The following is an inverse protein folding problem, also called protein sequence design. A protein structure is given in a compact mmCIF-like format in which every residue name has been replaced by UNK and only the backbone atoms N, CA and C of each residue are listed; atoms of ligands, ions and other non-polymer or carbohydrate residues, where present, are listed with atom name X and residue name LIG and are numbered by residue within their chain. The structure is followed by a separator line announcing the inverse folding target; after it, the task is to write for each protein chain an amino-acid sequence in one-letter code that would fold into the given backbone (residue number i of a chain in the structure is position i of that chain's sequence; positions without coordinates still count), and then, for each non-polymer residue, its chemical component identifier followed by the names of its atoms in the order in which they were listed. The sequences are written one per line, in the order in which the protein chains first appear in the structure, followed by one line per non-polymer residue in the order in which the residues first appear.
data_IF_602144789220
#
_entry.id   IF_602144789220
#
_cell.length_a   1.000
_cell.length_b   1.000
_cell.length_c   1.000
_cell.angle_alpha   90.00
_cell.angle_beta   90.00
_cell.angle_gamma   90.00
#
_symmetry.space_group_name_H-M   'P 1'
#
loop_
_entity.id
_entity.type
_entity.pdbx_description
1 polymer ?
#
# COMPACT_ATOMS: atom_id res chain seq x y z
N UNK A 1 -11.50 -3.23 34.89
CA UNK A 1 -10.21 -2.71 34.47
C UNK A 1 -9.95 -3.08 32.92
N UNK A 2 -9.32 -2.16 32.19
CA UNK A 2 -9.59 -2.29 30.85
C UNK A 2 -8.08 -2.74 30.38
N UNK A 3 -6.82 -2.28 31.38
CA UNK A 3 -5.77 -2.99 31.53
C UNK A 3 -5.54 -4.31 31.71
N UNK A 4 -6.48 -5.32 32.03
CA UNK A 4 -6.36 -6.76 32.26
C UNK A 4 -6.70 -7.59 30.69
N UNK A 5 -7.17 -6.40 29.33
CA UNK A 5 -6.96 -7.23 28.07
C UNK A 5 -6.25 -6.58 27.35
N UNK A 6 -5.55 -8.00 26.88
CA UNK A 6 -4.22 -7.79 26.40
C UNK A 6 -4.63 -8.38 24.54
N UNK A 7 -3.88 -7.69 23.98
CA UNK A 7 -4.53 -7.92 22.29
C UNK A 7 -3.29 -8.98 21.63
N UNK A 8 -3.50 -9.47 20.96
CA UNK A 8 -2.44 -10.85 20.17
C UNK A 8 -1.81 -10.02 19.56
N UNK A 9 -0.53 -11.26 19.43
CA UNK A 9 0.28 -10.20 17.87
C UNK A 9 1.07 -11.62 17.45
N UNK A 10 0.93 -11.34 16.09
CA UNK A 10 2.17 -12.37 15.16
C UNK A 10 3.18 -11.72 15.05
N UNK A 11 4.34 -12.29 15.42
CA UNK A 11 5.84 -11.83 15.08
C UNK A 11 6.52 -12.74 14.27
N UNK A 12 6.82 -12.67 13.26
CA UNK A 12 7.49 -13.30 12.49
C UNK A 12 8.54 -13.20 11.31
N UNK A 13 9.26 -13.80 10.98
CA UNK A 13 10.21 -13.38 10.14
C UNK A 13 10.65 -12.18 9.79
N UNK A 14 11.44 -11.41 11.24
CA UNK A 14 12.47 -10.32 11.10
C UNK A 14 13.36 -10.40 10.89
N UNK A 15 14.47 -9.64 10.52
CA UNK A 15 15.56 -9.77 10.35
C UNK A 15 16.27 -8.61 11.17
N UNK A 16 17.43 -9.16 12.38
CA UNK A 16 17.97 -7.94 12.69
C UNK A 16 19.59 -8.26 12.22
N UNK A 17 20.66 -7.41 11.58
CA UNK A 17 21.54 -7.82 10.89
C UNK A 17 22.73 -7.66 12.24
N UNK A 18 22.21 -6.67 13.39
CA UNK A 18 23.29 -7.17 14.32
C UNK A 18 22.96 -8.12 15.75
N UNK A 19 21.94 -8.38 15.71
CA UNK A 19 21.16 -9.29 16.77
C UNK A 19 20.77 -10.51 16.16
N UNK A 20 21.78 -11.37 15.81
CA UNK A 20 21.13 -12.63 15.25
C UNK A 20 20.26 -13.50 16.03
N UNK A 21 20.37 -13.47 17.27
CA UNK A 21 19.34 -14.15 18.17
C UNK A 21 17.66 -13.46 17.45
N UNK A 22 17.84 -12.55 17.49
CA UNK A 22 16.27 -11.75 16.85
C UNK A 22 15.94 -12.80 15.70
N UNK A 23 16.72 -12.54 15.01
CA UNK A 23 16.63 -12.92 13.67
C UNK A 23 16.02 -14.52 13.61
N UNK A 24 16.51 -14.92 14.37
CA UNK A 24 16.26 -16.56 14.79
C UNK A 24 15.12 -16.83 15.66
N UNK A 25 14.34 -16.30 16.22
CA UNK A 25 13.29 -16.21 17.43
C UNK A 25 13.88 -14.32 17.32
N UNK A 26 11.96 -13.74 17.02
CA UNK A 26 11.59 -12.52 17.08
C UNK A 26 10.38 -12.55 18.26
N UNK A 27 10.12 -13.74 18.61
CA UNK A 27 9.53 -13.20 19.73
C UNK A 27 10.23 -13.11 21.05
N UNK A 28 11.04 -14.34 21.52
CA UNK A 28 11.74 -14.24 22.35
C UNK A 28 12.78 -13.43 22.74
N UNK A 29 13.24 -13.06 21.55
CA UNK A 29 14.40 -11.80 21.75
C UNK A 29 14.39 -10.44 21.65
N UNK A 30 13.46 -10.37 20.73
CA UNK A 30 12.73 -9.00 19.70
C UNK A 30 11.49 -8.58 20.27
N UNK A 31 10.99 -9.12 21.08
CA UNK A 31 9.52 -8.35 21.98
C UNK A 31 10.09 -8.24 23.59
N UNK A 32 10.16 -6.80 23.98
CA UNK A 32 10.19 -6.38 25.54
C UNK A 32 9.10 -6.08 25.77
N UNK A 33 8.88 -6.75 26.93
CA UNK A 33 8.40 -5.80 28.05
C UNK A 33 8.16 -4.78 28.35
N UNK A 34 8.08 -3.14 28.25
CA UNK A 34 7.84 -2.44 28.82
C UNK A 34 6.97 -1.68 29.70
N UNK A 35 5.57 -2.74 29.82
CA UNK A 35 4.65 -2.22 30.73
C UNK A 35 5.32 -2.30 32.44
N UNK A 36 4.83 -0.99 33.07
CA UNK A 36 5.04 -0.82 34.52
C UNK A 36 4.08 -1.38 35.09
N UNK A 37 4.75 -2.80 35.63
CA UNK A 37 3.36 -3.29 36.39
C UNK A 37 3.12 -2.77 37.37
N UNK A 38 3.52 -1.80 38.22
CA UNK A 38 2.75 -1.25 39.20
C UNK A 38 1.38 -0.83 38.48
N UNK A 39 1.22 -0.35 37.31
CA UNK A 39 0.42 0.49 36.89
C UNK A 39 -1.12 -1.05 36.39
N UNK A 40 -0.72 -2.12 36.50
CA UNK A 40 -1.36 -3.27 36.09
C UNK A 40 -1.44 -4.25 37.47
N UNK A 41 -1.36 -3.52 38.46
CA UNK A 41 -1.31 -4.50 39.84
C UNK A 41 -0.31 -5.54 39.85
N UNK A 42 0.71 -5.80 39.29
CA UNK A 42 1.86 -6.31 39.06
C UNK A 42 1.20 -7.96 37.99
N UNK A 43 0.28 -7.74 37.17
CA UNK A 43 -0.08 -8.88 36.75
C UNK A 43 0.64 -9.29 35.21
N UNK A 44 1.31 -8.39 34.84
CA UNK A 44 1.98 -8.85 33.44
C UNK A 44 3.18 -9.81 33.70
N UNK A 45 3.26 -11.15 33.46
CA UNK A 45 3.90 -11.89 33.32
C UNK A 45 4.62 -12.77 32.58
N UNK A 46 5.98 -13.63 32.46
CA UNK A 46 6.19 -14.28 31.04
C UNK A 46 5.00 -15.06 30.86
N UNK A 47 4.16 -15.81 31.67
CA UNK A 47 2.65 -16.35 30.97
C UNK A 47 2.36 -15.71 29.95
N UNK A 48 2.33 -14.16 30.75
CA UNK A 48 0.86 -12.73 29.69
C UNK A 48 1.73 -13.01 28.34
N UNK A 49 3.15 -12.66 28.40
CA UNK A 49 4.10 -12.39 27.09
C UNK A 49 3.62 -14.30 26.11
N UNK A 50 3.94 -15.03 27.07
CA UNK A 50 3.39 -16.04 26.01
C UNK A 50 1.89 -16.49 25.16
N UNK A 51 0.78 -16.10 26.34
CA UNK A 51 -0.08 -16.21 25.84
C UNK A 51 -1.19 -15.18 24.74
N UNK A 52 0.03 -14.04 24.59
CA UNK A 52 -0.53 -13.02 23.48
C UNK A 52 0.25 -13.32 22.28
N UNK A 53 1.02 -14.40 22.35
CA UNK A 53 1.59 -14.47 21.32
C UNK A 53 0.98 -15.49 20.28
N UNK A 54 0.79 -15.23 18.78
CA UNK A 54 0.13 -16.11 17.85
C UNK A 54 1.66 -16.69 17.43
N UNK A 55 0.99 -17.94 17.15
CA UNK A 55 1.75 -18.98 16.05
C UNK A 55 1.29 -18.89 15.00
N UNK A 56 0.13 -18.32 14.84
CA UNK A 56 -0.20 -18.26 13.36
C UNK A 56 -1.00 -17.04 12.74
N UNK A 57 -0.42 -16.14 11.47
CA UNK A 57 -1.09 -15.25 11.36
C UNK A 57 -2.33 -14.71 12.08
N UNK A 58 -2.70 -13.45 12.13
CA UNK A 58 -4.09 -13.31 12.81
C UNK A 58 -4.81 -12.69 11.08
N UNK A 59 -6.07 -12.87 11.50
CA UNK A 59 -6.62 -12.89 10.75
C UNK A 59 -6.83 -11.22 9.63
N UNK A 60 -6.73 -10.90 8.43
CA UNK A 60 -6.72 -9.50 8.21
C UNK A 60 -6.73 -9.81 6.82
N UNK A 61 -7.36 -8.24 6.00
CA UNK A 61 -7.08 -7.96 4.51
C UNK A 61 -6.06 -9.14 3.61
N UNK A 62 -6.29 -10.09 2.62
CA UNK A 62 -5.07 -10.76 2.56
C UNK A 62 -3.85 -9.98 1.68
N UNK A 63 -3.03 -9.95 2.07
CA UNK A 63 -1.59 -8.92 1.65
C UNK A 63 -0.49 -10.05 1.03
N UNK A 64 -0.01 -9.98 -0.10
CA UNK A 64 1.08 -10.99 -0.39
C UNK A 64 2.38 -10.41 0.77
N UNK A 65 3.37 -11.52 0.93
CA UNK A 65 4.11 -11.56 1.65
C UNK A 65 5.58 -12.41 1.08
N UNK A 66 6.29 -11.48 1.64
CA UNK A 66 7.95 -12.01 1.06
C UNK A 66 8.79 -12.16 2.30
N UNK A 67 10.09 -12.32 2.37
CA UNK A 67 11.11 -12.39 2.87
C UNK A 67 11.90 -11.08 2.88
N UNK A 68 12.18 -11.12 4.60
CA UNK A 68 12.93 -9.85 4.84
C UNK A 68 13.91 -8.93 4.00
N UNK A 69 14.21 -10.01 3.06
CA UNK A 69 15.69 -9.81 2.52
C UNK A 69 14.54 -9.37 1.16
N UNK A 70 14.00 -10.10 0.55
CA UNK A 70 12.89 -9.53 -0.76
C UNK A 70 12.74 -8.21 -0.68
N UNK A 71 11.84 -8.13 0.69
CA UNK A 71 11.40 -7.11 0.60
C UNK A 71 11.98 -5.89 1.21
N UNK A 72 13.48 -5.94 1.90
CA UNK A 72 14.70 -4.75 1.98
C UNK A 72 14.96 -4.60 0.59
N UNK A 73 15.30 -5.54 0.10
CA UNK A 73 16.07 -5.26 -1.66
C UNK A 73 14.53 -4.45 -2.59
N UNK A 74 13.23 -4.79 -2.57
CA UNK A 74 12.59 -4.32 -3.00
C UNK A 74 12.04 -2.61 -2.79
N UNK A 75 12.24 -2.56 -1.24
CA UNK A 75 11.85 -0.63 -0.46
C UNK A 75 12.67 0.17 -1.22
N UNK A 76 14.15 -0.95 -1.18
CA UNK A 76 15.25 0.02 -1.71
C UNK A 76 14.79 0.51 -3.17
N UNK A 77 14.41 -0.25 -4.21
CA UNK A 77 14.38 -0.17 -5.49
C UNK A 77 13.32 0.33 -5.36
N UNK A 78 11.86 0.78 -5.13
CA UNK A 78 11.01 1.03 -5.52
C UNK A 78 9.88 2.14 -4.82
N UNK A 79 10.70 2.30 -3.05
CA UNK A 79 9.84 3.14 -2.19
C UNK A 79 10.10 4.64 -2.81
N UNK A 80 9.23 5.24 -2.37
CA UNK A 80 9.00 6.74 -2.42
C UNK A 80 9.01 6.77 -3.98
N UNK A 81 9.75 8.05 -4.69
CA UNK A 81 9.56 8.43 -5.54
C UNK A 81 10.22 7.99 -7.05
N UNK A 82 10.27 6.09 -6.99
CA UNK A 82 11.03 5.93 -7.36
C UNK A 82 11.16 5.56 -8.95
N UNK A 83 10.08 6.33 -9.48
CA UNK A 83 10.26 6.28 -11.06
C UNK A 83 11.07 7.75 -11.74
N UNK A 84 11.36 8.65 -10.88
CA UNK A 84 12.47 9.46 -10.70
C UNK A 84 12.50 10.35 -9.60
N UNK A 85 13.56 9.52 -8.59
CA UNK A 85 14.34 9.59 -7.51
C UNK A 85 15.07 11.15 -8.44
N UNK A 86 15.19 11.74 -6.93
CA UNK A 86 16.03 13.08 -6.97
C UNK A 86 17.20 12.58 -6.37
N UNK A 87 17.83 13.63 -6.18
CA UNK A 87 19.31 13.93 -5.84
C UNK A 87 19.26 13.11 -3.87
N UNK A 88 17.95 13.51 -3.09
CA UNK A 88 17.87 13.77 -1.80
C UNK A 88 17.32 12.43 -2.01
N UNK A 89 16.31 11.60 -2.88
CA UNK A 89 15.92 10.08 -2.35
C UNK A 89 16.67 8.98 -2.43
N UNK A 90 18.20 9.50 -3.97
CA UNK A 90 19.31 8.55 -4.03
C UNK A 90 19.96 8.62 -2.90
N UNK A 91 20.39 9.56 -2.15
CA UNK A 91 21.01 9.77 -0.80
C UNK A 91 20.31 8.91 0.21
N UNK A 92 19.17 8.71 0.46
CA UNK A 92 18.48 8.38 1.59
C UNK A 92 18.39 6.69 0.84
N UNK A 93 18.12 6.39 -0.08
CA UNK A 93 18.08 4.91 -0.38
C UNK A 93 19.80 4.75 -0.37
N UNK A 94 20.30 4.85 -0.65
CA UNK A 94 22.08 5.13 -0.21
C UNK A 94 22.67 4.94 0.64
N UNK A 95 22.16 5.45 1.72
CA UNK A 95 22.27 5.88 2.90
C UNK A 95 21.77 4.09 3.79
N UNK A 96 20.75 3.82 3.22
CA UNK A 96 19.93 2.39 3.86
C UNK A 96 20.75 1.46 3.24
N UNK A 97 21.20 1.69 1.53
CA UNK A 97 21.78 0.17 1.08
C UNK A 97 22.92 0.13 2.39
N UNK A 98 23.93 1.55 2.43
CA UNK A 98 25.40 1.00 2.75
C UNK A 98 25.34 1.34 4.44
N UNK A 99 24.35 1.05 5.24
CA UNK A 99 23.96 1.40 6.71
C UNK A 99 25.13 2.68 7.16
N UNK A 100 24.97 3.78 6.47
CA UNK A 100 25.39 5.43 6.64
C UNK A 100 24.36 6.15 6.91
N UNK A 101 25.09 6.98 7.54
CA UNK A 101 24.40 8.28 7.38
C UNK A 101 25.12 9.51 7.59
N UNK A 102 24.93 9.85 6.35
CA UNK A 102 25.41 10.82 5.43
C UNK A 102 25.37 12.44 6.21
N UNK A 103 24.28 12.69 7.03
CA UNK A 103 24.01 13.06 7.43
C UNK A 103 23.32 13.51 9.12
N UNK A 104 24.11 14.53 9.29
CA UNK A 104 24.11 14.10 11.31
C UNK A 104 22.78 14.64 11.87
N UNK A 105 22.06 15.79 11.25
CA UNK A 105 21.32 16.50 11.95
C UNK A 105 21.41 17.09 13.06
N UNK A 106 20.54 18.16 13.54
CA UNK A 106 20.82 18.66 14.51
C UNK A 106 19.56 18.65 15.40
N UNK A 107 18.31 17.91 15.14
CA UNK A 107 17.40 17.86 15.98
C UNK A 107 17.14 17.27 17.25
N UNK A 108 18.09 15.90 17.24
CA UNK A 108 18.32 15.52 18.88
C UNK A 108 20.08 15.49 18.83
N UNK A 109 20.92 16.31 18.47
CA UNK A 109 22.19 17.04 18.61
C UNK A 109 23.38 15.64 18.57
N UNK A 110 23.05 14.37 18.50
CA UNK A 110 23.71 13.27 19.28
C UNK A 110 23.78 12.14 18.27
N UNK A 111 22.53 11.73 17.83
CA UNK A 111 22.32 11.14 16.70
C UNK A 111 22.32 11.04 15.38
N UNK A 112 23.85 10.41 14.56
CA UNK A 112 23.19 10.17 13.05
C UNK A 112 22.35 10.06 12.57
N UNK A 113 22.18 10.25 11.42
CA UNK A 113 20.61 10.13 10.28
C UNK A 113 19.61 10.33 10.87
N UNK A 114 18.95 11.35 12.50
CA UNK A 114 18.17 11.25 12.44
C UNK A 114 18.28 13.42 11.97
N UNK A 115 17.05 13.00 11.03
CA UNK A 115 17.00 14.80 10.15
C UNK A 115 15.82 15.30 10.93
N UNK A 116 15.24 15.78 11.72
CA UNK A 116 14.21 16.45 12.01
C UNK A 116 13.90 18.12 11.32
N UNK A 117 15.19 19.09 10.69
CA UNK A 117 14.62 19.98 9.69
C UNK A 117 14.64 19.36 8.29
N UNK A 118 14.48 19.69 7.08
CA UNK A 118 14.94 20.03 6.24
C UNK A 118 16.56 20.46 6.08
N UNK A 119 16.56 21.51 6.93
CA UNK A 119 18.05 22.69 6.67
C UNK A 119 19.35 21.91 7.80
N UNK A 120 18.65 20.72 8.62
CA UNK A 120 20.00 19.90 8.94
C UNK A 120 20.30 18.32 7.70
N UNK A 121 20.38 18.74 6.78
CA UNK A 121 20.60 18.29 5.79
C UNK A 121 21.12 19.43 4.91
N UNK A 122 22.05 20.78 5.47
CA UNK A 122 22.97 21.64 4.70
C UNK A 122 24.57 21.06 5.15
N UNK A 123 25.15 20.95 3.95
CA UNK A 123 26.67 20.73 4.11
C UNK A 123 27.32 21.98 4.84
N UNK A 124 28.47 21.53 5.55
CA UNK A 124 29.32 22.42 6.27
C UNK A 124 29.88 23.55 5.69
N UNK A 125 30.18 23.03 4.32
CA UNK A 125 30.90 24.13 3.38
C UNK A 125 29.82 24.77 2.46
N UNK A 126 28.41 24.48 2.85
CA UNK A 126 27.72 25.25 1.85
C UNK A 126 27.45 26.47 2.04
N UNK A 127 27.30 27.61 0.71
CA UNK A 127 27.05 28.86 0.81
C UNK A 127 25.92 29.21 1.66
N UNK A 128 25.77 30.33 1.39
CA UNK A 128 24.35 31.21 1.64
C UNK A 128 23.66 31.53 0.94
N UNK A 129 23.56 31.13 -0.52
CA UNK A 129 22.42 30.10 -1.18
C UNK A 129 22.10 28.92 -1.21
N UNK A 130 22.80 27.90 -0.11
CA UNK A 130 22.11 27.06 -0.32
C UNK A 130 20.69 26.46 0.02
N UNK A 131 20.06 26.03 -0.50
CA UNK A 131 18.54 25.18 -0.34
C UNK A 131 18.22 23.89 -0.29
N UNK A 132 17.86 23.29 0.67
CA UNK A 132 17.47 22.26 1.17
C UNK A 132 16.09 21.28 0.26
N UNK A 133 15.91 21.54 -0.77
CA UNK A 133 15.16 21.61 -1.86
C UNK A 133 15.93 21.21 -3.27
N UNK A 134 16.29 19.68 -3.84
CA UNK A 134 16.53 19.85 -5.47
C UNK A 134 15.73 20.51 -6.40
N UNK A 135 16.86 20.76 -6.98
CA UNK A 135 16.59 20.76 -8.25
C UNK A 135 15.75 19.77 -8.94
N UNK A 136 14.67 19.93 -9.58
CA UNK A 136 13.79 18.95 -10.43
C UNK A 136 14.09 18.61 -11.20
N UNK A 137 14.30 18.16 -12.25
CA UNK A 137 14.70 17.80 -13.49
C UNK A 137 13.16 17.57 -14.59
N UNK A 138 12.66 18.80 -15.09
CA UNK A 138 11.68 19.00 -15.80
C UNK A 138 11.89 18.13 -16.96
N UNK A 139 11.08 17.07 -17.28
CA UNK A 139 10.71 16.58 -18.97
C UNK A 139 9.82 17.38 -19.34
N UNK A 140 9.59 16.68 -21.00
CA UNK A 140 8.48 17.60 -21.76
C UNK A 140 7.31 17.05 -21.51
N UNK A 141 6.74 18.31 -21.30
CA UNK A 141 4.93 18.02 -20.84
C UNK A 141 4.27 17.18 -22.10
N UNK A 142 4.00 15.92 -22.02
CA UNK A 142 3.21 15.69 -23.07
C UNK A 142 1.98 17.29 -23.52
N UNK A 143 0.60 16.88 -24.50
CA UNK A 143 -0.12 17.30 -24.76
C UNK A 143 -0.65 17.02 -23.97
N UNK A 144 -1.95 17.90 -23.80
CA UNK A 144 -2.97 18.18 -22.51
C UNK A 144 -4.42 19.04 -22.88
N UNK A 145 -4.83 18.74 -24.09
CA UNK A 145 -5.49 19.53 -24.78
C UNK A 145 -7.23 20.26 -24.03
N UNK A 146 -7.58 19.33 -23.17
CA UNK A 146 -8.46 20.01 -21.79
C UNK A 146 -7.88 20.65 -20.78
N UNK A 147 -6.62 20.09 -20.48
CA UNK A 147 -5.93 20.64 -19.14
C UNK A 147 -6.55 19.95 -17.74
N UNK A 148 -6.80 18.91 -18.18
CA UNK A 148 -7.37 17.89 -16.83
C UNK A 148 -6.35 16.98 -16.23
N UNK A 149 -5.26 17.19 -16.26
CA UNK A 149 -3.57 16.22 -16.45
C UNK A 149 -3.70 14.88 -17.23
N UNK A 150 -4.75 14.67 -17.72
CA UNK A 150 -4.48 13.13 -18.65
C UNK A 150 -3.52 13.37 -19.90
N UNK A 151 -2.76 13.16 -20.43
CA UNK A 151 -1.98 13.27 -21.75
C UNK A 151 -3.37 12.84 -22.59
N UNK A 152 -3.09 13.55 -23.92
CA UNK A 152 -4.06 12.91 -24.94
C UNK A 152 -4.12 11.44 -25.71
N UNK A 153 -2.64 11.46 -26.16
CA UNK A 153 -1.93 9.75 -26.50
C UNK A 153 -2.51 8.98 -25.39
N UNK A 154 -2.61 9.42 -24.35
CA UNK A 154 -2.95 8.26 -23.33
C UNK A 154 -4.43 7.92 -23.33
N UNK A 155 -5.41 9.73 -23.29
CA UNK A 155 -6.44 9.64 -23.23
C UNK A 155 -7.82 8.46 -24.42
N UNK A 156 -6.89 9.22 -25.66
CA UNK A 156 -7.22 8.35 -27.12
C UNK A 156 -6.91 6.87 -27.00
N UNK A 157 -5.90 6.43 -26.14
CA UNK A 157 -5.71 4.67 -25.85
C UNK A 157 -6.49 4.46 -25.26
N UNK A 158 -6.97 4.90 -24.07
CA UNK A 158 -7.41 4.45 -23.21
C UNK A 158 -8.98 4.48 -23.51
N UNK A 159 -9.75 5.65 -24.40
CA UNK A 159 -10.87 5.70 -24.55
C UNK A 159 -12.15 6.82 -23.90
N UNK A 160 -10.81 7.49 -23.50
CA UNK A 160 -11.43 9.30 -22.92
C UNK A 160 -11.22 10.22 -24.46
N UNK A 161 -12.06 11.51 -23.92
CA UNK A 161 -11.71 12.20 -25.03
C UNK A 161 -11.05 13.51 -25.01
N UNK A 162 -9.95 13.71 -25.64
CA UNK A 162 -8.80 14.42 -24.90
C UNK A 162 -9.37 16.17 -25.17
N UNK A 163 -10.89 15.92 -25.43
CA UNK A 163 -11.08 17.44 -25.42
C UNK A 163 -12.26 17.81 -25.01
N UNK A 164 -12.80 16.76 -23.78
CA UNK A 164 -13.56 16.83 -22.40
C UNK A 164 -12.70 16.30 -21.18
N UNK A 165 -12.97 17.71 -20.47
CA UNK A 165 -12.32 17.15 -18.63
C UNK A 165 -13.05 16.04 -18.21
N UNK A 166 -12.59 15.00 -18.87
CA UNK A 166 -13.24 13.50 -17.60
C UNK A 166 -12.44 12.96 -16.81
N UNK A 167 -11.66 13.67 -16.32
CA UNK A 167 -10.54 13.24 -15.33
C UNK A 167 -11.09 12.61 -14.29
N UNK A 168 -12.29 12.90 -13.59
CA UNK A 168 -12.93 12.47 -12.56
C UNK A 168 -13.89 11.81 -12.63
N UNK A 169 -14.45 11.27 -14.21
CA UNK A 169 -15.14 10.12 -14.17
C UNK A 169 -14.66 8.73 -14.34
N UNK A 170 -16.11 7.98 -13.96
CA UNK A 170 -15.10 6.49 -13.30
C UNK A 170 -15.38 5.74 -14.56
N UNK A 171 -14.44 5.00 -14.44
CA UNK A 171 -14.13 3.99 -15.35
C UNK A 171 -15.10 2.68 -15.17
N UNK A 172 -15.02 1.90 -16.29
CA UNK A 172 -15.49 1.00 -16.14
C UNK A 172 -15.29 -0.03 -14.65
N UNK A 173 -13.63 0.10 -13.78
CA UNK A 173 -13.27 -0.66 -13.36
C UNK A 173 -13.15 -0.01 -11.74
N UNK A 174 -14.13 1.03 -11.76
CA UNK A 174 -14.54 1.59 -10.17
C UNK A 174 -13.53 3.04 -10.37
N UNK A 175 -12.66 3.02 -10.87
CA UNK A 175 -11.43 4.18 -10.69
C UNK A 175 -11.73 5.19 -11.36
N UNK A 176 -11.47 6.63 -10.70
CA UNK A 176 -11.80 7.82 -12.05
C UNK A 176 -10.26 8.15 -13.09
N UNK A 177 -10.71 8.40 -13.86
CA UNK A 177 -9.67 8.19 -15.34
C UNK A 177 -8.32 8.72 -14.52
N UNK A 178 -8.08 9.92 -14.39
CA UNK A 178 -7.21 10.55 -13.58
C UNK A 178 -6.12 9.23 -13.24
N UNK A 179 -6.94 8.36 -11.93
CA UNK A 179 -6.29 7.46 -11.00
C UNK A 179 -5.92 6.12 -12.06
N UNK A 180 -6.54 6.26 -13.27
CA UNK A 180 -6.26 5.26 -14.04
C UNK A 180 -4.62 5.11 -14.70
N UNK A 181 -5.15 6.47 -15.23
CA UNK A 181 -3.35 7.30 -15.40
C UNK A 181 -2.56 6.96 -14.65
N UNK A 182 -2.63 7.48 -13.60
CA UNK A 182 -1.23 7.62 -12.49
C UNK A 182 -1.28 6.63 -12.41
N UNK A 183 -1.90 5.38 -12.23
CA UNK A 183 -0.99 4.47 -11.64
C UNK A 183 -1.08 3.13 -13.45
N UNK A 184 -1.28 3.70 -14.55
CA UNK A 184 -0.44 3.39 -15.50
C UNK A 184 0.98 4.09 -15.74
N UNK A 185 1.39 4.92 -15.48
CA UNK A 185 2.63 5.75 -14.82
C UNK A 185 3.50 4.58 -14.51
N UNK A 186 3.19 4.14 -13.62
CA UNK A 186 3.91 3.01 -12.43
C UNK A 186 3.75 1.67 -12.40
N UNK A 187 2.84 1.46 -13.85
CA UNK A 187 2.27 -0.39 -13.60
C UNK A 187 3.28 -1.52 -13.74
N UNK A 188 4.84 -0.66 -14.27
CA UNK A 188 5.85 -1.88 -14.16
C UNK A 188 6.28 -1.60 -12.92
N UNK A 189 6.59 -0.67 -12.29
CA UNK A 189 7.40 -1.08 -11.24
C UNK A 189 6.09 -1.55 -10.17
N UNK A 190 4.49 -1.24 -9.91
CA UNK A 190 4.00 -1.92 -9.32
C UNK A 190 3.81 -3.94 -9.74
N UNK A 191 4.05 -4.06 -10.98
CA UNK A 191 4.38 -5.31 -11.06
C UNK A 191 5.08 -5.56 -10.92
N UNK A 192 6.31 -5.17 -10.82
CA UNK A 192 7.86 -5.73 -10.31
C UNK A 192 8.01 -5.59 -8.55
N UNK A 193 6.86 -4.90 -8.14
CA UNK A 193 6.86 -5.04 -6.59
C UNK A 193 6.00 -6.76 -6.59
N UNK A 194 5.32 -6.12 -7.11
CA UNK A 194 4.20 -7.83 -6.42
C UNK A 194 5.16 -9.17 -7.22
N UNK A 195 5.94 -9.49 -7.79
CA UNK A 195 6.73 -10.26 -8.01
C UNK A 195 7.19 -11.11 -6.89
N UNK A 196 6.91 -12.19 -7.09
CA UNK A 196 7.43 -13.29 -5.78
C UNK A 196 6.74 -13.34 -4.22
N UNK A 197 5.71 -12.47 -4.20
CA UNK A 197 5.21 -12.43 -3.05
C UNK A 197 4.12 -13.52 -3.06
N UNK A 198 3.99 -13.98 -1.62
CA UNK A 198 3.07 -15.28 -1.45
C UNK A 198 2.18 -14.75 -0.55
N UNK A 199 0.94 -15.45 -0.44
CA UNK A 199 -0.13 -15.49 0.51
C UNK A 199 0.68 -16.01 1.79
N UNK A 200 0.60 -15.66 2.87
CA UNK A 200 0.97 -16.39 3.71
C UNK A 200 -0.21 -17.66 4.36
N UNK A 201 0.27 -18.90 4.40
CA UNK A 201 -0.94 -19.71 4.95
C UNK A 201 -1.60 -19.54 6.31
N UNK A 202 -2.95 -19.84 6.56
CA UNK A 202 -3.75 -19.51 7.36
C UNK A 202 -4.09 -17.88 7.43
N UNK A 203 -3.59 -17.04 6.44
CA UNK A 203 -4.31 -16.12 6.47
C UNK A 203 -5.52 -15.89 6.28
N UNK A 204 -6.57 -14.98 6.49
CA UNK A 204 -8.13 -15.07 5.89
C UNK A 204 -8.49 -13.91 5.98
N UNK A 205 -9.49 -13.41 4.78
CA UNK A 205 -9.65 -12.06 4.97
C UNK A 205 -10.71 -11.56 6.97
N UNK A 206 -9.99 -10.51 6.95
CA UNK A 206 -10.88 -9.85 7.93
C UNK A 206 -12.25 -9.77 7.84
N UNK A 207 -13.24 -9.97 8.30
CA UNK A 207 -14.88 -9.76 8.62
C UNK A 207 -14.74 -7.75 8.18
N UNK A 208 -14.76 -7.09 7.13
CA UNK A 208 -14.54 -6.16 6.99
C UNK A 208 -16.12 -5.28 6.96
N UNK A 209 -16.93 -6.36 6.67
CA UNK A 209 -18.30 -5.32 6.79
C UNK A 209 -18.69 -5.92 5.65
N UNK A 210 -17.73 -5.72 4.69
CA UNK A 210 -17.76 -5.57 2.98
C UNK A 210 -17.99 -7.00 2.51
N UNK A 211 -19.21 -7.97 2.63
CA UNK A 211 -18.69 -9.02 2.15
C UNK A 211 -18.16 -9.27 0.20
N UNK A 212 -17.04 -9.84 -0.01
CA UNK A 212 -16.41 -10.02 -1.38
C UNK A 212 -16.50 -11.68 -0.89
N UNK A 213 -17.01 -12.11 -2.13
CA UNK A 213 -17.11 -13.43 -2.22
C UNK A 213 -15.53 -13.73 -2.53
N UNK A 214 -14.59 -14.35 -1.54
CA UNK A 214 -13.37 -14.63 -1.76
C UNK A 214 -13.90 -15.95 -2.19
N UNK A 215 -13.12 -16.73 -3.39
CA UNK A 215 -12.91 -17.97 -3.92
C UNK A 215 -11.86 -18.36 -3.58
N UNK A 216 -11.84 -19.07 -2.82
CA UNK A 216 -10.98 -20.40 -2.40
C UNK A 216 -10.02 -20.85 -3.33
N UNK A 217 -8.85 -20.58 -3.14
CA UNK A 217 -7.47 -21.31 -4.20
C UNK A 217 -7.81 -22.82 -3.96
N UNK A 218 -8.07 -23.55 -5.57
CA UNK A 218 -8.22 -24.72 -5.19
C UNK A 218 -6.48 -25.25 -4.93
N UNK A 219 -6.19 -26.37 -4.59
CA UNK A 219 -4.66 -26.70 -3.60
C UNK A 219 -4.27 -27.69 -4.88
N UNK A 220 -3.61 -27.35 -6.07
CA UNK A 220 -2.94 -27.63 -6.80
C UNK A 220 -3.00 -27.07 -8.24
N UNK A 221 -1.76 -26.61 -7.85
CA UNK A 221 -0.49 -25.79 -9.08
C UNK A 221 1.09 -25.35 -8.46
N UNK A 222 1.30 -26.89 -8.52
CA UNK A 222 3.25 -26.20 -7.94
C UNK A 222 4.22 -25.35 -8.99
N UNK A 223 3.61 -24.68 -9.92
CA UNK A 223 3.93 -23.80 -10.39
C UNK A 223 3.91 -22.19 -9.81
N UNK A 224 5.43 -22.18 -9.00
CA UNK A 224 5.26 -20.96 -8.83
C UNK A 224 5.04 -19.44 -9.57
N UNK A 225 4.11 -18.97 -9.41
CA UNK A 225 3.95 -17.63 -9.61
C UNK A 225 2.10 -17.55 -10.47
N UNK A 226 1.56 -17.81 -9.24
CA UNK A 226 0.03 -17.37 -9.53
C UNK A 226 -0.13 -15.73 -9.94
N UNK A 227 -0.69 -15.52 -10.75
CA UNK A 227 -0.47 -13.97 -11.26
C UNK A 227 -2.31 -13.65 -11.40
N UNK A 228 -2.79 -14.30 -9.73
CA UNK A 228 -3.60 -13.55 -8.89
C UNK A 228 -3.54 -12.23 -8.94
N UNK A 229 -3.33 -11.47 -10.22
CA UNK A 229 -4.83 -10.77 -10.48
C UNK A 229 -5.91 -11.06 -9.50
N UNK A 230 -6.28 -10.10 -8.69
CA UNK A 230 -7.93 -10.32 -8.69
C UNK A 230 -8.14 -9.77 -9.74
N UNK A 231 -8.70 -11.49 -10.56
CA UNK A 231 -9.91 -10.88 -11.63
C UNK A 231 -11.03 -10.44 -10.84
N UNK A 232 -10.56 -8.85 -11.29
CA UNK A 232 -12.00 -8.27 -10.92
C UNK A 232 -12.75 -9.06 -12.22
N UNK A 233 -13.82 -9.31 -11.40
CA UNK A 233 -14.98 -10.14 -12.82
C UNK A 233 -14.93 -8.90 -13.38
N UNK A 234 -14.93 -9.68 -14.33
CA UNK A 234 -15.26 -8.81 -15.82
C UNK A 234 -16.54 -8.55 -15.43
N UNK A 235 -17.39 -7.17 -14.81
CA UNK A 235 -18.70 -7.06 -15.04
C UNK A 235 -19.01 -6.55 -16.43
N UNK A 236 -19.82 -7.25 -16.88
CA UNK A 236 -20.41 -6.36 -17.51
C UNK A 236 -21.53 -5.22 -17.19
N UNK A 237 -21.47 -4.36 -18.31
CA UNK A 237 -21.48 -3.16 -17.94
C UNK A 237 -22.49 -2.76 -16.50
N UNK A 238 -22.15 -2.16 -15.49
CA UNK A 238 -23.38 -1.88 -14.47
C UNK A 238 -24.45 -0.93 -15.26
N UNK A 239 -25.70 -2.04 -14.90
CA UNK A 239 -26.95 -0.92 -14.93
C UNK A 239 -27.48 -0.21 -13.76
N UNK A 240 -27.76 0.62 -13.82
CA UNK A 240 -28.36 1.98 -12.61
C UNK A 240 -29.88 2.06 -12.97
N UNK A 241 -30.58 1.92 -11.64
CA UNK A 241 -32.36 1.99 -11.47
C UNK A 241 -32.28 2.84 -10.22
N UNK A 242 -33.53 4.19 -10.80
CA UNK A 242 -34.04 4.36 -9.54
C UNK A 242 -34.49 3.80 -8.46
N UNK A 243 -35.34 3.99 -7.86
CA UNK A 243 -36.02 3.69 -6.57
C UNK A 243 -37.12 2.71 -6.70
N UNK A 244 -37.40 3.18 -7.76
CA UNK A 244 -38.85 2.88 -8.36
C UNK A 244 -38.81 1.92 -9.53
N UNK A 245 -37.30 1.53 -9.54
CA UNK A 245 -37.20 0.49 -10.86
C UNK A 245 -36.82 0.89 -12.20
N UNK A 246 -36.61 2.21 -12.27
CA UNK A 246 -36.73 2.77 -13.57
C UNK A 246 -34.99 3.05 -13.95
N UNK A 247 -34.73 2.05 -15.47
CA UNK A 247 -33.07 2.30 -16.00
C UNK A 247 -33.19 3.71 -16.38
N UNK A 248 -31.37 4.00 -15.41
CA UNK A 248 -30.86 4.97 -15.87
C UNK A 248 -29.68 4.67 -16.56
N UNK A 249 -29.41 5.61 -17.58
CA UNK A 249 -27.76 5.23 -17.93
C UNK A 249 -26.63 5.80 -17.48
N UNK A 250 -26.85 6.44 -16.34
CA UNK A 250 -25.96 6.66 -15.02
C UNK A 250 -26.56 6.80 -14.27
N UNK A 251 -25.84 6.87 -12.23
CA UNK A 251 -26.47 6.93 -11.65
C UNK A 251 -26.77 8.32 -11.32
N UNK A 252 -28.05 8.59 -10.62
CA UNK A 252 -28.48 10.34 -10.20
C UNK A 252 -27.75 10.67 -8.90
N UNK A 253 -28.21 11.78 -8.34
CA UNK A 253 -28.19 11.92 -7.24
C UNK A 253 -29.73 11.46 -6.21
N UNK A 254 -28.67 11.09 -5.10
CA UNK A 254 -29.69 10.09 -4.29
C UNK A 254 -29.11 9.14 -3.97
N UNK A 255 -30.54 7.83 -3.95
CA UNK A 255 -30.70 6.83 -4.23
C UNK A 255 -30.39 6.20 -5.44
N UNK A 256 -29.76 5.09 -5.79
CA UNK A 256 -29.37 4.26 -6.89
C UNK A 256 -29.49 2.43 -6.45
N UNK A 257 -30.46 1.63 -7.31
CA UNK A 257 -29.80 0.70 -7.37
C UNK A 257 -28.62 0.41 -8.62
N UNK A 258 -28.18 -0.35 -8.23
CA UNK A 258 -26.61 -0.63 -9.46
C UNK A 258 -27.10 -2.20 -9.29
N UNK A 259 -27.35 -3.07 -10.62
CA UNK A 259 -27.29 -4.28 -11.48
C UNK A 259 -26.41 -4.66 -12.42
N UNK A 260 -25.06 -5.56 -11.64
CA UNK A 260 -24.36 -5.92 -11.94
C UNK A 260 -24.18 -7.30 -12.70
N UNK A 261 -24.09 -7.76 -13.71
CA UNK A 261 -24.07 -9.31 -13.72
C UNK A 261 -22.87 -9.48 -14.42
N UNK A 262 -22.46 -10.84 -14.11
CA UNK A 262 -20.91 -10.82 -13.75
C UNK A 262 -20.93 -12.15 -15.00
N UNK A 263 -19.62 -12.38 -15.54
CA UNK A 263 -19.78 -13.21 -16.53
C UNK A 263 -19.73 -14.60 -16.37
N UNK A 264 -20.01 -14.81 -14.79
CA UNK A 264 -20.82 -16.68 -14.69
C UNK A 264 -22.10 -16.36 -15.05
N UNK A 265 -22.81 -15.08 -15.24
CA UNK A 265 -24.66 -14.75 -15.26
C UNK A 265 -24.51 -14.74 -13.81
N UNK A 266 -24.15 -14.57 -12.56
CA UNK A 266 -24.50 -14.05 -11.85
C UNK A 266 -24.94 -12.78 -11.69
N UNK A 267 -25.71 -12.49 -10.92
CA UNK A 267 -26.65 -11.11 -10.96
C UNK A 267 -26.53 -10.36 -9.50
N UNK A 268 -25.40 -9.83 -9.14
CA UNK A 268 -25.61 -8.75 -8.08
C UNK A 268 -26.01 -7.14 -7.94
N UNK A 269 -26.95 -7.37 -7.30
CA UNK A 269 -27.74 -6.01 -6.53
C UNK A 269 -27.36 -5.32 -5.45
N UNK A 270 -27.10 -4.03 -6.07
CA UNK A 270 -26.79 -3.03 -4.81
C UNK A 270 -27.01 -1.77 -4.70
N UNK A 271 -27.51 -0.95 -3.49
CA UNK A 271 -28.04 -0.01 -3.30
C UNK A 271 -26.69 1.16 -2.70
N UNK A 272 -26.60 1.92 -3.54
CA UNK A 272 -25.78 3.20 -3.80
C UNK A 272 -25.94 4.71 -3.60
N UNK A 273 -25.19 5.20 -2.80
CA UNK A 273 -26.36 6.81 -2.84
C UNK A 273 -25.04 7.79 -3.19
N UNK A 274 -25.51 8.37 -4.05
CA UNK A 274 -24.53 9.88 -4.77
C UNK A 274 -24.96 10.81 -4.37
N UNK A 275 -23.88 11.97 -3.79
CA UNK A 275 -24.02 12.53 -3.10
C UNK A 275 -24.29 14.11 -3.68
#
# INVERSE_FOLDING_TARGET
KMWHVWGNFYVRGNVNSVHADVTKDNWTYGIYNQIDNSKVDNTYTQRTKDTICSTTPLAFYPVTTETAYEAYDKVLAYAGASLHRDAVDRLLADDVRNGTATYTGKGNGKTPGIINSQNDMKPTDAGEDWTPWPTLQQGLSPTDTDGDGMPDEWETANGCDPTIDDAAMLAANGYANIENYANSVVADITTAQLKGGMMLEGQQEAETGIKGEVVPKKKDDDTGIDNNRTTFMEVTSPRFYSIDGIERPIPQKGINIVRQTMRDGNVKVMKIVMR
#
